data_IF_089482676954
#
_entry.id   IF_089482676954
#
_cell.length_a   1.000
_cell.length_b   1.000
_cell.length_c   1.000
_cell.angle_alpha   90.00
_cell.angle_beta   90.00
_cell.angle_gamma   90.00
#
_symmetry.space_group_name_H-M   'P 1'
#
loop_
_entity.id
_entity.type
_entity.pdbx_description
1 polymer ?
#
# COMPACT_ATOMS: atom_id res chain seq x y z
N UNK A 1 26.04 2.79 13.12
CA UNK A 1 26.75 1.26 13.28
C UNK A 1 26.11 0.71 14.71
N UNK A 2 26.14 -0.86 14.68
CA UNK A 2 25.39 -0.94 15.87
C UNK A 2 25.97 -0.78 16.86
N UNK A 3 25.05 -0.21 18.09
CA UNK A 3 25.82 0.69 18.93
C UNK A 3 25.37 2.20 18.94
N UNK A 4 25.16 3.04 18.12
CA UNK A 4 25.65 4.19 17.58
C UNK A 4 23.78 4.82 18.11
N UNK A 5 24.03 5.61 18.55
CA UNK A 5 22.96 6.27 19.23
C UNK A 5 22.13 7.69 18.42
N UNK A 6 21.00 7.73 18.30
CA UNK A 6 20.88 8.22 17.12
C UNK A 6 19.31 9.55 18.04
N UNK A 7 19.58 10.60 17.45
CA UNK A 7 18.59 11.51 18.33
C UNK A 7 17.46 12.53 17.48
N UNK A 8 16.14 12.02 18.01
CA UNK A 8 14.99 12.82 17.03
C UNK A 8 14.73 13.72 17.62
N UNK A 9 14.19 14.90 16.63
CA UNK A 9 12.92 15.70 17.63
C UNK A 9 12.22 15.43 19.21
N UNK A 10 12.02 15.89 20.07
CA UNK A 10 11.09 15.94 21.19
C UNK A 10 11.78 15.72 21.78
N UNK A 11 13.33 15.17 22.13
CA UNK A 11 13.95 14.36 22.89
C UNK A 11 14.21 12.94 22.66
N UNK A 12 13.31 12.37 21.33
CA UNK A 12 13.18 10.53 21.66
C UNK A 12 14.56 10.19 20.65
N UNK A 13 15.43 9.49 21.78
CA UNK A 13 16.47 8.43 21.07
C UNK A 13 16.38 7.32 20.93
N UNK A 14 17.16 6.85 20.02
CA UNK A 14 17.57 5.25 19.97
C UNK A 14 18.65 4.77 19.71
N UNK A 15 18.73 3.40 20.07
CA UNK A 15 20.32 2.81 19.78
C UNK A 15 19.93 1.88 18.23
N UNK A 16 21.10 2.18 17.19
CA UNK A 16 21.09 0.88 16.25
C UNK A 16 21.15 0.00 16.91
N UNK A 17 20.67 -1.05 16.76
CA UNK A 17 20.67 -2.65 17.02
C UNK A 17 20.71 -3.48 15.70
N UNK A 18 20.94 -3.42 14.30
CA UNK A 18 20.85 -4.52 13.52
C UNK A 18 21.17 -3.59 11.76
N UNK A 19 21.64 -4.01 11.69
CA UNK A 19 21.62 -3.88 10.06
C UNK A 19 20.96 -4.50 9.14
N UNK A 20 20.35 -5.13 8.42
CA UNK A 20 19.62 -5.85 7.81
C UNK A 20 20.04 -6.02 6.31
N UNK A 21 19.79 -7.46 5.56
CA UNK A 21 20.54 -6.64 4.34
C UNK A 21 19.65 -6.10 3.25
N UNK A 22 18.48 -5.73 3.19
CA UNK A 22 18.11 -4.46 2.71
C UNK A 22 18.25 -3.38 3.08
N UNK A 23 18.99 -2.97 3.94
CA UNK A 23 19.55 -1.72 4.51
C UNK A 23 18.90 -1.24 5.28
N UNK A 24 17.61 -1.94 5.90
CA UNK A 24 16.88 -1.31 6.82
C UNK A 24 17.87 -1.49 8.35
N UNK A 25 17.39 -0.33 9.44
CA UNK A 25 17.92 -1.29 10.56
C UNK A 25 16.74 -1.08 11.59
N UNK A 26 17.15 -1.99 12.64
CA UNK A 26 16.32 -2.50 13.80
C UNK A 26 16.44 -1.36 14.73
N UNK A 27 16.09 -0.04 15.41
CA UNK A 27 16.10 0.75 16.67
C UNK A 27 15.56 0.29 17.82
N UNK A 28 16.28 0.52 19.29
CA UNK A 28 15.71 0.37 19.97
C UNK A 28 15.55 1.38 20.83
N UNK A 29 14.38 1.82 21.11
CA UNK A 29 13.77 3.32 21.62
C UNK A 29 13.84 3.45 23.54
N UNK A 30 14.40 4.28 23.45
CA UNK A 30 14.93 4.47 25.34
C UNK A 30 13.18 4.95 25.79
N UNK A 31 13.63 4.30 27.24
CA UNK A 31 11.87 4.57 28.21
C UNK A 31 11.41 3.43 27.90
N UNK A 32 9.79 3.73 28.71
CA UNK A 32 8.57 2.53 28.66
C UNK A 32 7.72 3.37 27.78
N UNK A 33 7.93 4.13 26.88
CA UNK A 33 6.48 5.03 26.09
C UNK A 33 6.28 3.64 25.06
N UNK A 34 5.16 3.57 24.57
CA UNK A 34 5.41 2.83 23.30
C UNK A 34 5.65 3.33 22.07
N UNK A 35 6.16 2.71 21.32
CA UNK A 35 6.69 3.13 20.38
C UNK A 35 5.80 4.25 19.41
N UNK A 36 4.52 3.51 18.98
CA UNK A 36 3.59 4.43 18.10
C UNK A 36 3.30 6.43 18.97
N UNK A 37 3.78 6.50 20.47
CA UNK A 37 3.85 7.76 21.13
C UNK A 37 4.89 8.24 20.41
N UNK A 38 5.85 7.76 20.08
CA UNK A 38 7.22 8.13 20.39
C UNK A 38 7.63 8.97 18.70
N UNK A 39 6.57 7.91 17.95
CA UNK A 39 6.48 8.54 16.80
C UNK A 39 5.39 9.01 15.97
N UNK A 40 4.52 9.80 16.91
CA UNK A 40 3.50 11.00 16.82
C UNK A 40 4.05 11.96 17.40
N UNK A 41 4.81 11.66 18.49
CA UNK A 41 5.58 13.12 19.06
C UNK A 41 6.92 13.61 17.93
N UNK A 42 8.00 12.87 17.35
CA UNK A 42 9.11 12.93 17.20
C UNK A 42 8.96 13.11 15.32
N UNK A 43 7.98 12.04 14.94
CA UNK A 43 7.81 11.74 13.72
C UNK A 43 6.77 12.83 12.95
N UNK A 44 7.42 13.14 11.14
CA UNK A 44 6.79 14.04 10.61
C UNK A 44 5.74 12.88 9.45
N UNK A 45 5.09 13.08 8.55
CA UNK A 45 4.12 12.72 7.64
C UNK A 45 4.72 12.29 6.92
N UNK A 46 5.20 10.55 6.27
CA UNK A 46 6.42 10.42 5.16
C UNK A 46 5.49 10.78 3.78
N UNK A 47 5.75 11.64 3.62
CA UNK A 47 5.07 12.31 1.94
C UNK A 47 6.01 11.91 1.07
N UNK A 48 5.03 10.92 -0.21
CA UNK A 48 6.20 10.61 -1.01
C UNK A 48 7.23 12.15 -1.99
N UNK A 49 8.23 10.95 -2.34
CA UNK A 49 9.80 11.66 -2.88
C UNK A 49 8.84 13.10 -3.46
N UNK A 50 8.05 13.28 -4.43
CA UNK A 50 8.08 13.81 -5.47
C UNK A 50 7.08 15.10 -4.97
N UNK A 51 6.61 14.93 -3.69
CA UNK A 51 6.08 16.16 -2.81
C UNK A 51 6.99 16.69 -1.92
N UNK A 52 7.59 16.24 -1.18
CA UNK A 52 8.37 16.22 0.11
C UNK A 52 9.58 17.03 -1.26
N UNK A 53 10.26 16.86 -1.68
CA UNK A 53 11.48 17.59 -2.31
C UNK A 53 10.27 19.17 -3.20
N UNK A 54 9.56 18.90 -3.10
CA UNK A 54 8.47 20.66 -3.66
C UNK A 54 8.37 21.13 -2.33
N UNK A 55 8.29 21.17 -1.15
CA UNK A 55 7.87 21.65 0.32
C UNK A 55 7.82 20.85 1.71
N UNK A 56 8.33 21.23 2.72
CA UNK A 56 8.31 20.72 3.67
C UNK A 56 6.78 19.98 3.85
N UNK A 57 6.69 19.02 4.84
CA UNK A 57 5.65 18.72 5.97
C UNK A 57 5.06 19.65 6.64
N UNK A 58 3.52 19.65 6.63
CA UNK A 58 2.83 20.60 7.54
C UNK A 58 1.67 20.03 8.24
N UNK A 59 1.20 20.54 9.06
CA UNK A 59 0.05 19.95 9.67
C UNK A 59 -1.11 19.67 8.84
N UNK A 60 -1.49 19.70 7.73
CA UNK A 60 -2.52 19.65 6.98
C UNK A 60 -2.37 18.49 6.19
N UNK A 61 -1.32 18.13 5.81
CA UNK A 61 -0.74 16.87 5.51
C UNK A 61 -1.26 15.47 6.63
N UNK A 62 -1.26 15.35 7.29
CA UNK A 62 -1.73 14.08 8.42
C UNK A 62 -3.07 14.11 8.08
N UNK A 63 -4.23 15.21 7.66
CA UNK A 63 -4.92 15.13 7.42
C UNK A 63 -5.42 14.75 5.88
N UNK A 64 -4.81 15.35 4.51
CA UNK A 64 -4.81 15.68 3.41
C UNK A 64 -4.27 14.36 2.99
N UNK A 65 -3.56 13.68 3.70
CA UNK A 65 -2.34 12.40 3.12
C UNK A 65 -3.23 11.09 3.59
N UNK A 66 -3.98 11.02 3.76
CA UNK A 66 -5.11 9.86 4.48
C UNK A 66 -6.35 9.43 4.34
N UNK A 67 -6.62 8.55 3.71
CA UNK A 67 -8.05 8.15 3.33
C UNK A 67 -9.12 8.14 4.21
N UNK A 68 -10.20 8.20 3.94
CA UNK A 68 -11.50 8.10 4.72
C UNK A 68 -11.55 6.52 5.12
N UNK A 69 -11.17 5.94 4.67
CA UNK A 69 -10.97 4.20 4.51
C UNK A 69 -9.98 3.30 5.46
N UNK A 70 -8.87 4.54 6.01
CA UNK A 70 -7.66 4.26 7.23
C UNK A 70 -8.94 3.82 8.14
N UNK A 71 -8.16 2.01 8.79
CA UNK A 71 -8.79 1.98 9.72
C UNK A 71 -7.80 1.00 10.38
N UNK A 72 -6.67 0.89 10.47
CA UNK A 72 -5.62 0.34 11.18
C UNK A 72 -4.25 0.40 10.71
N UNK A 73 -3.47 1.22 11.58
CA UNK A 73 -2.35 1.99 11.88
C UNK A 73 -0.99 0.78 11.32
N UNK A 74 0.15 1.32 10.49
CA UNK A 74 1.42 0.17 10.12
C UNK A 74 1.43 0.94 8.59
N UNK A 75 0.67 1.25 8.09
CA UNK A 75 2.02 1.94 6.51
C UNK A 75 2.28 2.88 6.41
N UNK A 76 3.40 3.19 5.79
CA UNK A 76 3.99 4.52 5.54
C UNK A 76 3.74 4.89 4.38
N UNK A 77 2.80 4.95 3.70
CA UNK A 77 1.77 4.94 2.21
C UNK A 77 0.98 5.37 2.12
N UNK A 78 -0.49 6.33 1.76
CA UNK A 78 -1.53 6.10 2.07
C UNK A 78 -1.52 5.55 0.53
N UNK A 79 -2.43 5.09 0.17
CA UNK A 79 -3.42 4.42 -1.12
C UNK A 79 -4.02 5.76 -2.01
N UNK A 80 -3.18 6.09 -2.56
CA UNK A 80 -3.61 7.77 -2.76
C UNK A 80 -4.88 7.50 -4.32
N UNK A 81 -5.10 6.40 -4.93
CA UNK A 81 -6.08 6.69 -5.63
C UNK A 81 -7.67 6.74 -5.05
N UNK A 82 -7.15 6.15 -3.40
CA UNK A 82 -8.77 6.47 -2.57
C UNK A 82 -8.89 8.07 -2.23
N UNK A 83 -7.81 8.63 -2.14
CA UNK A 83 -8.30 9.92 -1.45
C UNK A 83 -8.91 10.73 -2.56
N UNK A 84 -9.33 10.22 -3.85
CA UNK A 84 -10.85 11.01 -4.43
C UNK A 84 -11.98 10.90 -4.02
N UNK A 85 -11.92 9.29 -3.26
CA UNK A 85 -13.59 9.42 -2.64
C UNK A 85 -13.70 10.11 -1.82
N UNK A 86 -15.12 10.62 -1.28
CA UNK A 86 -15.73 11.25 -0.33
C UNK A 86 -16.82 10.56 0.03
N UNK A 87 -17.27 10.87 1.64
CA UNK A 87 -18.55 10.37 1.78
C UNK A 87 -19.61 10.86 1.03
N UNK A 88 -19.82 11.25 0.51
CA UNK A 88 -20.81 12.22 -0.96
C UNK A 88 -20.75 11.08 -2.23
N UNK A 89 -19.59 10.90 -2.71
CA UNK A 89 -18.92 10.35 -3.65
C UNK A 89 -19.38 9.06 -3.43
N UNK A 90 -19.42 7.74 -2.11
CA UNK A 90 -19.66 7.05 -1.60
C UNK A 90 -21.32 6.42 -1.70
N UNK A 91 -22.04 7.69 -0.94
CA UNK A 91 -23.40 7.78 -1.10
C UNK A 91 -24.04 7.54 -2.32
N UNK A 92 -23.38 8.38 -3.40
CA UNK A 92 -23.85 8.29 -5.15
C UNK A 92 -23.69 6.86 -5.68
N UNK A 93 -22.36 6.39 -5.16
CA UNK A 93 -22.32 5.12 -5.54
C UNK A 93 -23.24 4.49 -4.46
N UNK A 94 -23.51 4.42 -3.82
CA UNK A 94 -24.39 3.13 -3.12
C UNK A 94 -25.98 3.45 -3.64
N UNK A 95 -26.38 4.47 -4.03
CA UNK A 95 -28.00 4.78 -4.35
C UNK A 95 -27.72 4.32 -5.62
N UNK A 96 -26.83 4.35 -6.62
CA UNK A 96 -26.73 3.54 -8.38
C UNK A 96 -26.15 2.21 -8.33
N UNK A 97 -26.15 1.78 -6.85
CA UNK A 97 -26.23 -0.02 -6.55
C UNK A 97 -25.20 -0.57 -6.81
N UNK A 98 -23.74 0.60 -6.81
CA UNK A 98 -22.65 0.22 -6.97
C UNK A 98 -22.37 -0.01 -5.66
N UNK A 99 -22.11 -1.35 -4.80
CA UNK A 99 -20.97 -1.82 -3.73
C UNK A 99 -19.98 -1.75 -3.40
N UNK A 100 -19.02 -1.58 -2.07
CA UNK A 100 -17.71 -1.43 -1.77
C UNK A 100 -17.50 -2.43 -0.76
N UNK A 101 -16.02 -3.02 -0.73
CA UNK A 101 -15.57 -3.68 -0.11
C UNK A 101 -13.99 -2.72 0.35
N UNK A 102 -13.66 -3.05 1.51
CA UNK A 102 -12.51 -2.66 2.07
C UNK A 102 -11.19 -3.99 1.87
N UNK A 103 -9.70 -3.49 2.06
CA UNK A 103 -8.91 -4.56 2.07
C UNK A 103 -7.98 -3.74 3.12
N UNK A 104 -7.35 -4.41 3.65
CA UNK A 104 -6.02 -3.94 4.54
C UNK A 104 -4.53 -4.53 3.50
N UNK A 105 -3.97 -3.36 3.68
CA UNK A 105 -2.59 -3.53 3.12
C UNK A 105 -1.64 -2.20 3.77
N UNK A 106 -0.38 -2.83 4.47
CA UNK A 106 0.40 -2.20 5.32
C UNK A 106 1.64 -1.87 4.17
N UNK A 107 1.15 -0.73 3.42
CA UNK A 107 2.71 -0.59 2.07
C UNK A 107 3.39 0.38 2.80
N UNK A 108 4.71 -0.12 2.47
CA UNK A 108 5.79 -0.11 3.15
C UNK A 108 6.61 1.01 2.53
N UNK A 109 7.89 1.07 3.24
CA UNK A 109 8.94 2.23 2.72
C UNK A 109 9.10 2.06 1.15
N UNK A 110 9.15 1.01 0.93
CA UNK A 110 10.01 0.17 0.06
C UNK A 110 9.12 1.18 -1.56
N UNK A 111 7.73 1.36 -1.36
CA UNK A 111 7.10 1.89 -2.52
C UNK A 111 7.95 3.26 -3.37
N UNK A 112 8.57 3.92 -2.34
CA UNK A 112 9.24 5.17 -2.68
C UNK A 112 10.51 4.93 -3.21
N UNK A 113 11.18 3.63 -3.13
CA UNK A 113 12.50 3.36 -3.50
C UNK A 113 12.03 3.19 -5.39
N UNK A 114 13.56 3.51 -5.95
CA UNK A 114 13.54 3.40 -7.43
C UNK A 114 13.67 2.32 -7.57
N UNK A 115 13.57 1.56 -8.55
CA UNK A 115 13.67 0.33 -9.30
C UNK A 115 15.07 0.35 -9.89
N UNK A 116 15.84 -0.54 -9.01
CA UNK A 116 17.61 -0.56 -9.68
C UNK A 116 17.90 -1.38 -10.49
N UNK A 117 17.14 -2.32 -10.49
CA UNK A 117 17.18 -3.48 -11.85
C UNK A 117 17.27 -3.28 -12.81
N UNK A 118 17.97 -3.07 -14.15
CA UNK A 118 18.11 -3.19 -15.33
C UNK A 118 16.77 -4.47 -16.20
N UNK A 119 16.94 -5.29 -15.92
CA UNK A 119 16.15 -6.47 -16.24
C UNK A 119 15.59 -6.72 -15.13
N UNK A 120 13.70 -6.85 -15.61
CA UNK A 120 12.78 -7.08 -14.40
C UNK A 120 12.88 -8.51 -13.74
N UNK A 121 13.55 -9.48 -14.60
CA UNK A 121 13.70 -11.01 -13.60
C UNK A 121 14.68 -10.85 -12.18
N UNK A 122 15.61 -9.62 -12.25
CA UNK A 122 16.41 -9.36 -11.18
C UNK A 122 15.56 -8.59 -9.54
N UNK A 123 14.55 -7.60 -10.30
CA UNK A 123 13.74 -7.04 -9.34
C UNK A 123 12.69 -8.15 -8.78
N UNK A 124 13.52 -7.29 -7.13
CA UNK A 124 13.32 -7.87 -5.61
C UNK A 124 12.25 -6.91 -5.19
N UNK A 125 11.04 -7.16 -5.55
CA UNK A 125 9.88 -6.47 -4.64
C UNK A 125 9.64 -6.40 -3.30
N UNK A 126 9.56 -5.70 -2.58
CA UNK A 126 9.26 -5.56 -1.41
C UNK A 126 8.02 -6.35 -0.71
N UNK A 127 8.07 -7.31 0.61
CA UNK A 127 7.07 -7.57 1.04
C UNK A 127 6.13 -6.94 1.65
N UNK A 128 5.03 -6.89 1.51
CA UNK A 128 4.00 -5.92 2.56
C UNK A 128 3.21 -6.92 2.69
N UNK A 129 2.81 -6.86 4.08
CA UNK A 129 1.86 -7.74 5.19
C UNK A 129 0.18 -7.19 4.71
N UNK A 130 -0.39 -7.93 4.35
CA UNK A 130 -1.70 -7.69 3.75
C UNK A 130 -2.93 -8.10 3.94
N UNK A 131 -3.81 -8.21 4.39
CA UNK A 131 -5.05 -9.28 4.84
C UNK A 131 -6.57 -9.16 4.32
N UNK A 132 -7.32 -9.84 3.83
CA UNK A 132 -8.41 -10.33 3.52
C UNK A 132 -9.48 -11.22 3.98
N UNK A 133 -10.58 -10.62 5.13
CA UNK A 133 -10.76 -12.03 5.48
C UNK A 133 -11.82 -12.72 4.69
N UNK A 134 -12.77 -13.54 5.09
CA UNK A 134 -13.69 -14.57 4.64
C UNK A 134 -14.91 -13.88 3.79
N UNK A 135 -15.50 -13.72 5.10
CA UNK A 135 -16.62 -12.85 4.48
C UNK A 135 -16.37 -11.90 3.29
N UNK A 136 -15.00 -10.90 3.12
CA UNK A 136 -15.01 -10.32 2.63
C UNK A 136 -14.67 -11.05 1.03
N UNK A 137 -14.17 -12.15 1.01
CA UNK A 137 -13.77 -12.49 -0.06
C UNK A 137 -15.13 -13.19 -0.80
N UNK A 138 -15.58 -13.70 0.14
CA UNK A 138 -17.20 -14.65 -0.14
C UNK A 138 -17.86 -13.42 -0.53
N UNK A 139 -17.96 -12.68 -0.51
CA UNK A 139 -18.77 -11.24 -1.02
C UNK A 139 -18.33 -10.95 -2.80
N UNK A 140 -17.11 -10.91 -2.37
CA UNK A 140 -16.70 -10.38 -3.47
C UNK A 140 -16.50 -11.47 -5.12
N UNK A 141 -16.30 -12.41 -4.19
CA UNK A 141 -16.90 -14.00 -5.43
C UNK A 141 -18.31 -13.75 -5.76
N UNK A 142 -19.23 -13.42 -5.17
CA UNK A 142 -20.56 -13.68 -5.49
C UNK A 142 -20.81 -12.63 -5.95
N UNK A 143 -20.34 -11.75 -6.02
CA UNK A 143 -20.35 -10.68 -6.89
C UNK A 143 -20.45 -11.03 -8.10
N UNK A 144 -18.83 -11.84 -8.51
CA UNK A 144 -18.50 -11.96 -9.97
C UNK A 144 -19.72 -13.46 -10.12
N UNK A 145 -19.95 -13.85 -9.36
CA UNK A 145 -20.94 -14.93 -9.88
C UNK A 145 -22.13 -14.90 -10.26
N UNK A 146 -22.67 -13.28 -9.99
CA UNK A 146 -24.31 -12.68 -10.40
C UNK A 146 -23.38 -11.92 -11.82
N UNK A 147 -22.46 -11.93 -12.30
CA UNK A 147 -22.19 -10.94 -13.67
C UNK A 147 -21.61 -10.14 -13.24
N UNK A 148 -21.51 -9.73 -11.87
CA UNK A 148 -21.00 -8.11 -11.28
C UNK A 148 -19.16 -7.69 -12.05
N UNK A 149 -18.91 -6.97 -11.09
CA UNK A 149 -17.13 -6.74 -12.30
C UNK A 149 -16.93 -6.45 -10.59
N UNK A 150 -15.36 -7.07 -10.53
CA UNK A 150 -14.61 -6.30 -9.34
C UNK A 150 -13.71 -5.12 -9.94
N UNK A 151 -13.56 -3.78 -9.53
CA UNK A 151 -13.13 -2.80 -10.11
C UNK A 151 -11.99 -2.80 -8.91
N UNK A 152 -10.83 -2.47 -9.01
CA UNK A 152 -9.42 -2.41 -8.10
C UNK A 152 -9.84 -0.45 -7.77
N UNK A 153 -9.54 -0.08 -6.60
CA UNK A 153 -9.35 0.85 -6.29
C UNK A 153 -7.75 1.36 -5.78
N UNK A 154 -6.85 1.77 -6.62
CA UNK A 154 -5.30 1.26 -5.91
C UNK A 154 -4.85 0.38 -6.73
N UNK A 155 -3.42 0.53 -6.98
CA UNK A 155 -2.57 -0.64 -7.23
C UNK A 155 -2.26 -1.52 -5.97
N UNK A 156 -2.55 -0.86 -4.80
CA UNK A 156 -2.43 -1.64 -3.53
C UNK A 156 -3.31 -2.72 -3.63
N UNK A 157 -4.97 -2.42 -3.36
CA UNK A 157 -6.36 -2.99 -3.43
C UNK A 157 -5.79 -4.15 -4.83
N UNK A 158 -5.35 -4.00 -5.94
CA UNK A 158 -5.33 -4.72 -6.94
C UNK A 158 -4.25 -5.80 -6.95
N UNK A 159 -2.82 -5.88 -6.14
CA UNK A 159 -1.80 -6.13 -5.97
C UNK A 159 -2.09 -7.34 -4.90
N UNK A 160 -2.94 -6.99 -3.69
CA UNK A 160 -3.69 -7.78 -2.67
C UNK A 160 -4.39 -8.72 -3.17
N UNK A 161 -5.48 -8.48 -3.93
CA UNK A 161 -6.71 -9.35 -4.79
C UNK A 161 -6.10 -10.06 -5.77
N UNK A 162 -4.95 -9.71 -6.50
CA UNK A 162 -4.34 -11.02 -7.26
C UNK A 162 -3.23 -12.20 -6.63
N UNK A 163 -2.97 -11.42 -5.85
CA UNK A 163 -2.30 -12.31 -4.48
C UNK A 163 -2.91 -13.19 -3.87
N UNK A 164 -4.41 -13.04 -4.01
CA UNK A 164 -5.39 -13.92 -2.79
C UNK A 164 -6.22 -14.88 -3.84
N UNK A 165 -6.07 -14.26 -5.37
CA UNK A 165 -6.61 -15.43 -6.31
C UNK A 165 -6.02 -16.12 -6.60
N UNK A 166 -6.63 -17.96 -6.68
CA UNK A 166 -6.49 -19.09 -7.52
C UNK A 166 -6.68 -18.87 -8.85
N UNK A 167 -6.01 -19.99 -9.55
CA UNK A 167 -5.94 -20.36 -11.34
C UNK A 167 -7.31 -20.43 -11.72
N UNK A 168 -8.50 -20.76 -10.60
CA UNK A 168 -10.11 -21.01 -11.21
C UNK A 168 -10.36 -19.62 -11.05
N UNK A 169 -9.48 -18.27 -10.68
CA UNK A 169 -10.68 -17.00 -10.39
C UNK A 169 -11.38 -16.71 -9.19
N UNK A 170 -11.11 -17.29 -8.39
CA UNK A 170 -11.93 -17.40 -6.81
C UNK A 170 -11.05 -16.41 -6.13
N UNK A 171 -11.54 -15.86 -5.08
CA UNK A 171 -10.26 -14.84 -4.46
C UNK A 171 -10.55 -15.60 -2.82
N UNK A 172 -9.55 -15.73 -2.08
CA UNK A 172 -9.43 -16.62 -0.70
C UNK A 172 -9.29 -15.37 0.29
N UNK A 173 -9.44 -15.71 1.20
CA UNK A 173 -9.05 -15.07 2.31
C UNK A 173 -7.27 -15.46 2.52
N UNK A 174 -7.12 -14.21 2.83
CA UNK A 174 -5.49 -13.99 3.02
C UNK A 174 -5.11 -13.16 4.22
N UNK A 175 -4.24 -13.64 4.67
CA UNK A 175 -3.48 -13.06 6.03
C UNK A 175 -2.12 -13.45 6.00
N UNK A 176 -1.08 -12.50 5.55
CA UNK A 176 0.23 -12.64 5.27
C UNK A 176 1.10 -11.47 4.40
N UNK A 177 2.39 -11.79 3.84
CA UNK A 177 2.96 -10.91 3.19
C UNK A 177 2.61 -11.42 1.59
N UNK A 178 2.64 -10.09 0.59
CA UNK A 178 2.83 -10.36 -0.47
C UNK A 178 3.78 -9.49 -1.22
N UNK A 179 4.69 -9.91 -2.02
CA UNK A 179 5.89 -9.78 -3.28
C UNK A 179 5.32 -10.09 -4.92
N UNK A 180 4.12 -9.92 -4.97
CA UNK A 180 3.94 -9.67 -6.17
C UNK A 180 4.04 -8.63 -7.21
N UNK A 181 4.91 -8.92 -8.34
CA UNK A 181 5.50 -8.69 -9.04
C UNK A 181 4.57 -8.54 -9.97
N UNK A 182 3.87 -7.40 -10.70
CA UNK A 182 2.87 -7.36 -11.71
C UNK A 182 3.49 -7.02 -13.19
N UNK A 183 3.83 -7.61 -14.33
CA UNK A 183 4.72 -7.12 -15.62
C UNK A 183 3.64 -7.12 -16.55
N UNK A 184 4.15 -6.72 -17.69
CA UNK A 184 3.42 -7.28 -18.83
C UNK A 184 3.32 -8.56 -19.10
N UNK A 185 1.99 -9.08 -19.50
CA UNK A 185 2.34 -10.82 -19.87
C UNK A 185 1.47 -11.23 -18.23
N UNK A 186 1.26 -11.17 -17.48
CA UNK A 186 0.05 -11.19 -16.57
C UNK A 186 -0.53 -11.29 -17.00
N UNK A 187 -1.68 -12.39 -16.53
CA UNK A 187 -2.92 -13.31 -16.55
C UNK A 187 -3.67 -12.27 -15.22
N UNK A 188 -4.68 -11.83 -15.32
CA UNK A 188 -5.35 -10.89 -14.20
C UNK A 188 -6.67 -12.10 -14.02
N UNK A 189 -6.70 -12.48 -12.48
CA UNK A 189 -7.47 -13.58 -11.92
C UNK A 189 -8.83 -12.50 -11.25
N UNK A 190 -8.32 -11.55 -10.25
CA UNK A 190 -9.26 -10.78 -9.51
C UNK A 190 -10.24 -10.05 -10.01
N UNK A 191 -9.95 -9.00 -10.57
CA UNK A 191 -10.02 -7.88 -10.99
C UNK A 191 -10.74 -7.73 -12.39
N UNK A 192 -11.52 -7.13 -13.07
CA UNK A 192 -12.26 -6.34 -14.10
C UNK A 192 -11.84 -5.27 -14.63
N UNK A 193 -10.98 -4.35 -13.30
CA UNK A 193 -10.56 -2.81 -13.81
C UNK A 193 -9.73 -2.38 -12.63
N UNK A 194 -9.15 -1.75 -12.99
CA UNK A 194 -8.13 -0.28 -12.48
C UNK A 194 -8.61 0.65 -12.04
N UNK A 195 -9.33 1.70 -11.43
CA UNK A 195 -8.83 2.72 -10.64
C UNK A 195 -7.60 3.33 -10.44
N UNK A 196 -6.44 4.15 -11.04
CA UNK A 196 -5.20 4.41 -10.64
C UNK A 196 -5.20 5.72 -10.43
N UNK A 197 -3.87 6.48 -9.99
CA UNK A 197 -3.43 7.61 -10.62
C UNK A 197 -2.48 7.22 -11.53
N UNK A 198 -1.98 8.57 -11.95
CA UNK A 198 -0.34 8.12 -13.00
C UNK A 198 0.53 8.19 -12.45
N UNK A 199 1.30 6.92 -13.06
CA UNK A 199 2.76 6.46 -12.89
C UNK A 199 4.06 6.82 -13.11
N UNK A 200 4.52 7.19 -12.48
CA UNK A 200 6.14 7.56 -13.16
C UNK A 200 6.87 6.55 -14.63
N UNK A 201 7.34 7.00 -15.47
CA UNK A 201 8.63 6.03 -16.41
C UNK A 201 8.96 5.28 -15.61
N UNK A 202 9.18 4.17 -15.82
CA UNK A 202 10.10 3.15 -14.97
C UNK A 202 10.13 2.77 -13.66
N UNK A 203 8.77 2.66 -13.28
CA UNK A 203 8.28 2.49 -11.82
C UNK A 203 7.40 1.25 -12.50
N UNK A 204 7.63 0.25 -11.30
CA UNK A 204 6.97 -1.11 -11.12
C UNK A 204 5.52 -0.87 -11.36
N UNK A 205 4.35 0.29 -10.92
CA UNK A 205 3.67 0.74 -10.91
C UNK A 205 3.22 1.10 -12.19
N UNK A 206 4.03 1.49 -13.46
CA UNK A 206 4.09 1.64 -14.77
C UNK A 206 4.01 0.31 -15.54
N UNK A 207 4.95 -0.45 -15.17
CA UNK A 207 5.03 -1.72 -15.75
C UNK A 207 3.47 -2.71 -15.39
N UNK A 208 2.56 -2.32 -14.03
CA UNK A 208 1.69 -3.28 -13.78
C UNK A 208 0.75 -2.35 -14.19
N UNK A 209 0.26 -0.82 -14.58
CA UNK A 209 -0.84 -0.69 -15.47
C UNK A 209 -0.59 -1.48 -17.05
N UNK A 210 1.22 -1.43 -17.63
CA UNK A 210 0.95 -1.34 -19.15
C UNK A 210 0.87 -3.35 -19.25
N UNK A 211 0.31 -4.12 -18.03
CA UNK A 211 0.21 -5.54 -18.01
C UNK A 211 -1.30 -5.11 -18.56
N UNK A 212 -2.15 -4.49 -17.75
CA UNK A 212 -3.25 -4.35 -17.44
C UNK A 212 -3.94 -3.70 -19.12
N UNK A 213 -3.18 -2.78 -19.66
CA UNK A 213 -3.69 -2.24 -21.24
C UNK A 213 -2.87 -3.57 -22.46
N UNK A 214 -2.07 -4.45 -21.95
CA UNK A 214 -2.22 -5.52 -23.26
C UNK A 214 -0.51 -4.42 -23.77
N UNK A 215 0.27 -3.68 -23.32
CA UNK A 215 1.51 -3.36 -23.89
C UNK A 215 2.98 -3.32 -23.11
#
# INVERSE_FOLDING_TARGET
RPGDEIAFPADVTATAETRHHDGSWTLAFGGDEPVEVLLERAGRMPLPPYIAGKRATDAADKQDYQTMFAARDGAVAAPTAALHFTPDLMAALAETGIGHETLTLHVGAGTFLPVKADDTADHQMHAEWGRIDAATADRLNAVRANGGRLIAVGTTSLRLLESAASDDNLIHPFDGDTAIFITPGYRFKAIDGLMTNFHLPKSTLFMLVSALMGR
#
